data_IF_620577358669
#
_entry.id   IF_620577358669
#
_cell.length_a   1.000
_cell.length_b   1.000
_cell.length_c   1.000
_cell.angle_alpha   90.00
_cell.angle_beta   90.00
_cell.angle_gamma   90.00
#
_symmetry.space_group_name_H-M   'P 1'
#
loop_
_entity.id
_entity.type
_entity.pdbx_description
1 polymer ?
#
# COMPACT_ATOMS: atom_id res chain seq x y z
N UNK A 1 -0.17 -29.81 -2.76
CA UNK A 1 0.15 -28.89 -3.32
C UNK A 1 0.25 -27.09 -2.79
N UNK A 2 -0.90 -26.48 -2.09
CA UNK A 2 -1.03 -25.17 -1.87
C UNK A 2 -1.09 -25.25 -0.36
N UNK A 3 -1.28 -26.58 0.21
CA UNK A 3 -0.37 -26.50 2.20
C UNK A 3 1.19 -26.58 1.87
N UNK A 4 2.19 -27.04 1.05
CA UNK A 4 3.32 -26.97 0.93
C UNK A 4 3.29 -25.66 0.35
N UNK A 5 2.93 -25.03 -0.40
CA UNK A 5 3.08 -23.51 -0.96
C UNK A 5 2.75 -22.16 0.18
N UNK A 6 2.37 -22.93 1.04
CA UNK A 6 2.06 -22.11 2.27
C UNK A 6 2.63 -22.05 3.55
N UNK A 7 4.10 -23.10 3.30
CA UNK A 7 5.05 -23.11 4.34
C UNK A 7 6.07 -22.42 3.57
N UNK A 8 5.87 -21.30 2.32
CA UNK A 8 7.65 -20.33 1.98
C UNK A 8 6.78 -19.36 2.94
N UNK A 9 5.47 -19.28 3.48
CA UNK A 9 5.64 -17.62 4.30
C UNK A 9 5.65 -17.82 5.83
N UNK A 10 5.92 -16.72 6.36
CA UNK A 10 5.84 -16.27 7.78
C UNK A 10 3.93 -16.23 8.12
N UNK A 11 3.85 -17.45 9.50
CA UNK A 11 2.49 -17.38 9.61
C UNK A 11 2.76 -16.91 11.21
N UNK A 12 2.34 -16.26 12.08
CA UNK A 12 2.19 -16.42 13.73
C UNK A 12 1.33 -17.65 14.16
N UNK A 13 0.27 -17.74 13.65
CA UNK A 13 -0.39 -19.10 13.70
C UNK A 13 -0.56 -19.66 12.02
N UNK A 14 -0.03 -20.82 12.03
CA UNK A 14 -0.12 -21.76 10.87
C UNK A 14 -1.03 -22.64 10.86
N UNK A 15 -2.10 -22.10 9.43
CA UNK A 15 -3.43 -22.80 9.20
C UNK A 15 -3.56 -24.10 9.10
N UNK A 16 -4.84 -24.76 10.07
CA UNK A 16 -4.79 -26.31 9.70
C UNK A 16 -5.66 -26.36 8.48
N UNK A 17 -6.25 -25.94 8.15
CA UNK A 17 -7.01 -25.89 7.03
C UNK A 17 -6.91 -24.87 6.14
N UNK A 18 -6.31 -25.60 4.54
CA UNK A 18 -5.41 -24.68 3.76
C UNK A 18 -7.22 -24.34 2.78
N UNK A 19 -8.18 -24.88 2.51
CA UNK A 19 -9.71 -24.74 1.51
C UNK A 19 -10.73 -24.45 2.39
N UNK A 20 -11.47 -23.71 2.77
CA UNK A 20 -12.58 -24.16 3.10
C UNK A 20 -13.96 -23.51 1.70
N UNK A 21 -14.40 -24.82 1.82
CA UNK A 21 -15.59 -24.50 0.28
C UNK A 21 -17.12 -24.85 0.95
N UNK A 22 -17.30 -24.64 2.03
CA UNK A 22 -18.78 -24.31 2.64
C UNK A 22 -19.78 -23.40 2.41
N UNK A 23 -19.43 -22.58 1.12
CA UNK A 23 -20.03 -21.08 0.58
C UNK A 23 -19.40 -21.19 -0.45
N UNK A 24 -19.62 -21.75 -1.77
CA UNK A 24 -19.62 -21.67 -2.99
C UNK A 24 -20.33 -20.54 -3.62
N UNK A 25 -19.82 -19.88 -4.65
CA UNK A 25 -18.53 -19.69 -4.86
C UNK A 25 -17.09 -18.80 -4.17
N UNK A 26 -17.92 -18.33 -2.80
CA UNK A 26 -16.81 -17.69 -2.31
C UNK A 26 -16.15 -18.96 -0.83
N UNK A 27 -14.86 -19.04 -1.71
CA UNK A 27 -14.14 -19.86 -0.76
C UNK A 27 -13.26 -18.93 0.19
N UNK A 28 -12.54 -19.77 1.24
CA UNK A 28 -12.02 -18.94 2.25
C UNK A 28 -10.53 -19.99 2.15
N UNK A 29 -9.43 -19.34 1.88
CA UNK A 29 -7.97 -20.32 2.14
C UNK A 29 -7.40 -19.19 3.28
N UNK A 30 -7.01 -20.85 4.19
CA UNK A 30 -6.04 -20.18 5.20
C UNK A 30 -6.72 -20.01 6.60
N UNK A 31 -8.17 -20.04 6.26
CA UNK A 31 -9.06 -19.37 7.16
C UNK A 31 -8.89 -19.18 9.09
N UNK A 32 -8.40 -20.46 9.31
CA UNK A 32 -7.51 -20.38 10.84
C UNK A 32 -6.53 -20.01 10.53
N UNK A 33 -4.96 -19.26 9.79
CA UNK A 33 -4.18 -18.73 9.81
C UNK A 33 -4.01 -17.20 10.35
N UNK A 34 -2.86 -16.94 11.00
CA UNK A 34 -2.97 -15.76 11.05
C UNK A 34 -1.58 -14.88 10.29
N UNK A 35 -1.36 -14.13 9.69
CA UNK A 35 -0.18 -13.45 9.41
C UNK A 35 -0.16 -12.09 9.00
N UNK A 36 0.77 -11.48 8.66
CA UNK A 36 0.78 -10.36 7.99
C UNK A 36 1.76 -10.20 6.83
N UNK A 37 1.23 -8.85 5.85
CA UNK A 37 1.42 -8.93 4.52
C UNK A 37 3.10 -7.76 4.54
N UNK A 38 3.16 -7.08 5.65
CA UNK A 38 4.23 -6.15 6.04
C UNK A 38 5.43 -6.68 6.48
N UNK A 39 5.02 -7.51 7.33
CA UNK A 39 6.17 -8.69 7.99
C UNK A 39 6.60 -9.58 6.97
N UNK A 40 5.89 -10.15 6.46
CA UNK A 40 6.63 -11.31 5.24
C UNK A 40 7.06 -10.23 4.23
N UNK A 41 6.79 -9.01 4.16
CA UNK A 41 7.75 -8.53 2.95
C UNK A 41 9.29 -7.90 3.53
N UNK A 42 8.96 -6.80 4.42
CA UNK A 42 10.00 -6.85 5.37
C UNK A 42 10.53 -7.06 6.62
N UNK A 43 10.15 -7.49 7.69
CA UNK A 43 10.23 -8.05 9.38
C UNK A 43 11.00 -9.64 8.79
N UNK A 44 10.54 -10.26 8.21
CA UNK A 44 11.15 -11.52 8.49
C UNK A 44 12.41 -11.62 7.84
N UNK A 45 13.02 -10.73 6.75
CA UNK A 45 14.36 -10.70 6.25
C UNK A 45 15.22 -10.14 7.08
N UNK A 46 14.59 -9.08 7.97
CA UNK A 46 15.76 -8.76 8.86
C UNK A 46 15.84 -9.32 10.11
N UNK A 47 14.86 -10.28 10.01
CA UNK A 47 15.02 -11.84 11.53
C UNK A 47 15.69 -12.60 10.73
N UNK A 48 15.84 -13.10 9.80
CA UNK A 48 16.84 -13.54 8.93
C UNK A 48 18.03 -13.01 8.34
N UNK A 49 18.49 -11.73 9.04
CA UNK A 49 20.14 -11.91 8.93
C UNK A 49 19.98 -10.67 7.15
N UNK A 50 19.12 -10.55 6.54
CA UNK A 50 19.24 -9.93 5.47
C UNK A 50 18.80 -8.63 5.72
N UNK A 51 18.87 -7.77 6.79
CA UNK A 51 18.21 -6.80 6.93
C UNK A 51 19.53 -4.99 6.60
N UNK A 52 20.52 -5.68 5.70
CA UNK A 52 21.45 -4.72 4.87
C UNK A 52 21.52 -5.10 3.45
N UNK A 53 20.63 -5.66 3.35
CA UNK A 53 20.24 -6.03 1.46
C UNK A 53 19.36 -5.09 0.96
N UNK A 54 19.76 -4.56 0.18
CA UNK A 54 18.73 -3.57 -0.89
C UNK A 54 17.30 -4.09 -0.99
N UNK A 55 16.10 -3.34 -0.28
CA UNK A 55 14.70 -3.91 -0.73
C UNK A 55 14.09 -2.94 -1.79
N UNK A 56 14.52 -2.06 -1.96
CA UNK A 56 13.85 -0.56 -2.83
C UNK A 56 15.05 -0.50 -3.28
N UNK A 57 14.89 -0.18 -4.59
CA UNK A 57 15.27 0.82 -5.68
C UNK A 57 14.67 2.27 -6.16
N UNK A 58 15.34 3.20 -6.20
CA UNK A 58 14.10 4.00 -7.02
C UNK A 58 15.27 5.09 -7.94
N UNK A 59 14.90 4.81 -9.13
CA UNK A 59 15.45 5.25 -10.30
C UNK A 59 14.65 6.38 -11.15
N UNK A 60 14.61 7.48 -10.96
CA UNK A 60 13.96 8.55 -11.78
C UNK A 60 14.70 9.10 -13.21
N UNK A 61 14.46 9.09 -14.39
CA UNK A 61 15.47 9.78 -15.00
C UNK A 61 14.82 10.92 -15.32
N UNK A 62 13.61 11.67 -15.04
CA UNK A 62 13.20 12.71 -14.93
C UNK A 62 13.42 13.59 -14.09
N UNK A 63 13.75 13.09 -12.95
CA UNK A 63 14.32 13.95 -11.82
C UNK A 63 15.88 13.72 -11.62
N UNK A 64 16.85 12.94 -12.13
CA UNK A 64 17.70 12.68 -11.93
C UNK A 64 18.43 11.76 -10.41
N UNK A 65 17.21 11.43 -9.88
CA UNK A 65 17.37 10.96 -8.47
C UNK A 65 17.87 9.50 -8.79
N UNK A 66 18.30 9.18 -8.30
CA UNK A 66 18.18 7.34 -7.52
C UNK A 66 18.58 7.31 -5.94
N UNK A 67 18.43 5.99 -5.63
CA UNK A 67 18.28 5.64 -4.22
C UNK A 67 17.72 4.35 -3.82
N UNK A 68 18.58 3.90 -3.01
CA UNK A 68 18.49 2.97 -2.22
C UNK A 68 18.58 2.37 -0.98
N UNK A 69 17.25 1.99 -0.42
CA UNK A 69 16.50 1.53 0.96
C UNK A 69 17.02 0.33 1.05
N UNK A 70 17.62 -0.26 2.35
CA UNK A 70 17.65 -1.74 2.76
C UNK A 70 16.59 -2.24 3.55
N UNK A 71 16.52 -3.09 3.80
CA UNK A 71 15.45 -3.66 4.44
C UNK A 71 14.86 -2.59 5.25
N UNK A 72 16.42 -2.82 6.50
CA UNK A 72 16.12 -2.20 8.34
C UNK A 72 15.48 -0.78 7.69
N UNK A 73 16.44 0.12 6.60
CA UNK A 73 16.23 1.51 6.53
C UNK A 73 14.39 1.93 5.69
N UNK A 74 13.65 0.92 5.27
CA UNK A 74 12.25 0.78 4.57
C UNK A 74 11.46 0.04 5.60
N UNK A 75 11.87 -0.77 6.74
CA UNK A 75 11.39 -1.09 7.57
C UNK A 75 11.10 0.03 9.00
N UNK A 76 12.22 1.15 9.29
CA UNK A 76 12.27 2.39 9.80
C UNK A 76 11.43 2.98 9.43
N UNK A 77 10.91 3.63 8.02
CA UNK A 77 10.17 4.58 7.28
C UNK A 77 8.86 4.03 6.88
N UNK A 78 8.42 3.38 7.08
CA UNK A 78 7.00 2.19 7.09
C UNK A 78 6.86 2.01 8.37
N UNK A 79 7.42 1.46 9.39
CA UNK A 79 6.90 1.45 10.97
C UNK A 79 6.66 3.12 11.66
N UNK A 80 7.60 3.88 11.35
CA UNK A 80 7.48 5.32 11.67
C UNK A 80 5.95 5.98 10.87
N UNK A 81 5.91 5.95 9.24
CA UNK A 81 4.94 6.53 8.65
C UNK A 81 3.71 5.35 9.28
N UNK A 82 3.85 4.35 9.56
CA UNK A 82 2.42 3.13 10.23
C UNK A 82 2.19 3.91 11.45
N UNK A 83 2.73 4.02 12.36
CA UNK A 83 2.68 5.24 13.34
C UNK A 83 2.53 6.73 13.26
N UNK A 84 2.40 6.89 12.55
CA UNK A 84 1.77 8.49 11.58
C UNK A 84 0.26 8.19 11.49
N UNK A 85 0.10 7.28 10.85
CA UNK A 85 -1.11 7.23 10.17
C UNK A 85 -2.01 6.83 11.41
N UNK A 86 -1.92 5.68 12.50
CA UNK A 86 -2.40 5.59 13.75
C UNK A 86 -2.49 6.68 14.45
N UNK A 87 -1.65 7.60 14.78
CA UNK A 87 -1.93 9.01 15.32
C UNK A 87 -3.31 10.32 14.96
N UNK A 88 -3.01 9.98 13.79
CA UNK A 88 -4.27 9.99 12.38
C UNK A 88 -5.28 9.52 12.67
N UNK A 89 -5.63 8.42 13.57
CA UNK A 89 -6.67 7.66 14.23
C UNK A 89 -7.08 6.59 12.98
N UNK A 90 -6.00 6.68 12.25
CA UNK A 90 -6.84 5.05 11.13
C UNK A 90 -6.14 3.81 11.82
N UNK A 91 -7.38 3.14 11.99
CA UNK A 91 -7.27 1.20 12.65
C UNK A 91 -7.44 0.65 11.49
N UNK A 92 -7.20 -0.81 12.43
CA UNK A 92 -7.23 -2.03 11.67
C UNK A 92 -8.75 -2.06 10.67
N UNK A 93 -8.53 -2.27 9.36
CA UNK A 93 -10.04 -2.44 9.08
C UNK A 93 -10.28 -1.19 8.16
N UNK A 94 -9.88 0.19 8.51
CA UNK A 94 -9.83 1.11 7.71
C UNK A 94 -9.13 1.02 6.38
N UNK A 95 -10.06 2.04 5.50
CA UNK A 95 -9.45 2.40 3.95
C UNK A 95 -8.77 3.57 3.95
N UNK A 96 -7.90 3.35 2.98
CA UNK A 96 -6.92 4.47 3.15
C UNK A 96 -6.41 4.61 1.45
N UNK A 97 -6.90 5.94 0.98
CA UNK A 97 -6.62 6.01 -1.03
C UNK A 97 -5.15 6.38 -0.36
N UNK A 98 -4.44 5.89 -1.78
CA UNK A 98 -2.89 6.10 -2.16
C UNK A 98 -3.18 7.04 -3.47
N UNK A 99 -3.01 7.89 -3.37
CA UNK A 99 -3.17 8.70 -4.89
C UNK A 99 -2.09 9.81 -4.90
N UNK A 100 -0.63 8.59 -5.18
CA UNK A 100 0.88 9.20 -5.65
C UNK A 100 1.31 8.86 -6.59
N UNK A 101 2.48 9.65 -7.37
CA UNK A 101 3.27 9.30 -8.25
C UNK A 101 4.42 7.48 -7.95
N UNK A 102 5.06 7.75 -8.50
CA UNK A 102 6.14 6.17 -8.63
C UNK A 102 7.00 6.93 -7.59
N UNK A 103 6.91 6.90 -6.10
CA UNK A 103 8.12 7.10 -5.38
C UNK A 103 8.14 6.65 -4.92
N UNK A 104 9.48 6.33 -3.46
CA UNK A 104 9.37 5.18 -2.70
C UNK A 104 8.05 5.90 -1.38
N UNK A 105 7.75 7.10 -1.11
CA UNK A 105 6.54 7.00 -0.14
C UNK A 105 5.20 6.48 -0.72
N UNK A 106 5.16 6.06 -2.04
CA UNK A 106 3.97 5.21 -2.18
C UNK A 106 3.86 3.72 -1.59
N UNK A 107 5.24 3.43 -1.64
CA UNK A 107 5.07 1.81 -1.47
C UNK A 107 5.63 1.40 0.16
N UNK A 108 5.96 3.24 0.61
CA UNK A 108 6.04 3.04 2.47
C UNK A 108 4.44 3.53 2.94
N UNK A 109 3.69 3.88 2.13
CA UNK A 109 2.18 4.17 2.76
C UNK A 109 1.58 2.84 2.53
N UNK A 110 1.85 2.03 1.52
CA UNK A 110 1.01 0.62 1.25
C UNK A 110 1.84 -0.55 2.60
N UNK A 111 2.80 -0.17 2.54
CA UNK A 111 3.67 -1.46 3.81
C UNK A 111 3.08 -0.63 4.96
N UNK A 112 2.93 0.52 5.21
CA UNK A 112 2.60 1.16 6.50
C UNK A 112 0.71 0.75 6.29
N UNK A 113 0.08 0.69 5.58
CA UNK A 113 -1.33 0.06 5.65
C UNK A 113 -1.43 -1.33 6.15
N UNK A 114 -0.59 -2.17 5.78
CA UNK A 114 -0.36 -3.52 5.55
C UNK A 114 0.11 -3.70 6.93
N UNK A 115 1.04 -2.71 7.35
CA UNK A 115 1.50 -3.26 8.95
C UNK A 115 0.84 -2.82 10.14
N UNK A 116 0.05 -2.35 10.09
CA UNK A 116 -1.20 -1.49 11.03
C UNK A 116 -2.50 -2.49 10.98
N UNK A 117 -2.88 -3.15 9.68
CA UNK A 117 -3.89 -3.77 9.00
C UNK A 117 -5.15 -3.03 8.55
N UNK A 118 -4.30 -1.60 8.27
CA UNK A 118 -5.25 -0.78 7.41
C UNK A 118 -5.62 -1.49 6.02
N UNK A 119 -6.55 -1.34 4.95
CA UNK A 119 -7.26 -1.88 3.88
C UNK A 119 -6.44 -0.72 2.69
N UNK A 120 -5.63 -0.51 2.08
CA UNK A 120 -5.11 0.25 1.36
C UNK A 120 -5.61 0.63 -0.38
N UNK A 121 -5.84 1.31 -1.10
CA UNK A 121 -6.62 1.10 -2.35
C UNK A 121 -5.30 2.28 -3.10
N UNK A 122 -4.47 1.67 -3.58
CA UNK A 122 -3.89 2.71 -4.98
C UNK A 122 -4.76 3.31 -6.04
N UNK A 123 -4.69 4.65 -6.28
CA UNK A 123 -5.01 5.25 -7.60
C UNK A 123 -4.45 5.67 -8.34
N UNK A 124 -4.17 5.50 -10.07
CA UNK A 124 -2.93 5.92 -10.57
C UNK A 124 -3.51 7.41 -10.72
N UNK A 125 -1.85 8.16 -10.23
CA UNK A 125 -1.60 9.53 -10.30
C UNK A 125 -2.02 9.98 -11.41
N UNK A 126 -2.43 9.29 -12.46
CA UNK A 126 -2.88 10.53 -13.83
C UNK A 126 -4.44 10.68 -13.92
N UNK A 127 -5.08 9.72 -13.02
CA UNK A 127 -6.59 9.90 -12.98
C UNK A 127 -7.13 11.50 -12.86
N UNK A 128 -7.92 11.29 -13.32
CA UNK A 128 -8.71 12.95 -12.94
C UNK A 128 -9.48 13.16 -12.05
N UNK A 129 -9.76 13.75 -11.37
CA UNK A 129 -11.09 14.20 -10.12
C UNK A 129 -11.72 13.11 -9.74
N UNK A 130 -12.88 13.08 -10.96
CA UNK A 130 -14.00 12.24 -10.88
C UNK A 130 -13.32 11.02 -10.56
N UNK A 131 -12.66 10.16 -10.83
CA UNK A 131 -12.21 8.81 -10.94
C UNK A 131 -11.23 8.87 -9.18
N UNK A 132 -10.82 9.67 -8.98
CA UNK A 132 -10.08 9.76 -7.47
C UNK A 132 -11.45 9.95 -6.91
N UNK A 133 -12.85 11.09 -7.12
CA UNK A 133 -13.72 11.02 -6.09
C UNK A 133 -15.05 9.72 -6.15
N UNK A 134 -14.79 8.84 -7.14
CA UNK A 134 -15.83 7.60 -7.70
C UNK A 134 -15.18 6.45 -6.59
N UNK A 135 -13.69 6.30 -6.26
CA UNK A 135 -12.84 5.59 -5.49
C UNK A 135 -13.26 6.05 -3.96
N UNK A 136 -13.31 7.38 -3.72
CA UNK A 136 -13.61 7.94 -2.37
C UNK A 136 -14.77 7.84 -1.90
N UNK A 137 -15.88 7.59 -2.69
CA UNK A 137 -17.29 7.26 -2.80
C UNK A 137 -17.07 6.12 -2.09
N UNK A 138 -16.41 5.14 -3.10
CA UNK A 138 -16.60 3.36 -3.27
C UNK A 138 -16.54 3.22 -1.99
N UNK A 139 -15.04 3.01 -2.03
CA UNK A 139 -14.15 2.72 -0.78
C UNK A 139 -14.35 3.33 0.60
N UNK A 140 -15.33 4.06 0.70
CA UNK A 140 -15.30 4.97 1.98
C UNK A 140 -14.55 5.03 2.81
N UNK A 141 -12.98 5.70 2.25
CA UNK A 141 -11.89 6.18 2.45
C UNK A 141 -11.97 7.11 3.72
N UNK A 142 -11.08 6.69 4.94
CA UNK A 142 -10.94 7.68 5.85
C UNK A 142 -9.96 8.72 5.82
N UNK A 143 -9.19 8.30 5.21
CA UNK A 143 -7.27 8.72 4.68
C UNK A 143 -7.45 9.19 3.54
N UNK A 144 -6.91 10.13 2.66
CA UNK A 144 -6.03 10.10 1.59
C UNK A 144 -4.34 10.57 1.68
N UNK A 145 -3.71 9.78 1.28
CA UNK A 145 -2.00 10.26 0.89
C UNK A 145 -2.06 10.51 -0.58
N UNK A 146 -1.11 11.50 -0.41
CA UNK A 146 -1.12 12.47 -1.99
C UNK A 146 0.50 12.81 -2.06
N UNK A 147 1.03 13.38 -2.85
CA UNK A 147 2.39 14.18 -3.02
C UNK A 147 1.56 15.52 -3.78
N UNK A 148 2.81 16.20 -3.45
CA UNK A 148 2.30 17.72 -4.22
C UNK A 148 2.03 17.66 -5.79
N UNK A 149 3.45 17.14 -6.31
CA UNK A 149 2.93 16.89 -7.87
C UNK A 149 3.51 15.93 -8.57
N UNK A 150 3.41 14.92 -9.06
CA UNK A 150 3.98 13.95 -10.33
C UNK A 150 4.82 14.87 -11.28
N UNK A 151 5.86 14.18 -11.98
CA UNK A 151 6.68 14.64 -13.08
C UNK A 151 6.92 13.15 -13.70
N UNK A 152 6.17 13.97 -15.18
CA UNK A 152 6.30 13.14 -16.38
C UNK A 152 7.33 13.63 -17.48
N UNK A 153 7.60 12.82 -18.43
CA UNK A 153 8.48 13.73 -19.54
C UNK A 153 7.49 15.31 -20.39
N UNK A 154 8.23 16.33 -20.05
CA UNK A 154 7.96 17.22 -20.38
C UNK A 154 7.15 18.36 -19.66
N UNK A 155 6.32 17.27 -18.59
CA UNK A 155 5.34 18.09 -17.91
C UNK A 155 5.08 17.88 -16.36
N UNK A 156 5.06 19.19 -15.57
CA UNK A 156 4.78 18.47 -14.03
C UNK A 156 3.07 18.26 -13.74
N UNK A 157 2.62 17.38 -13.16
CA UNK A 157 1.16 16.99 -12.59
C UNK A 157 0.79 17.49 -11.42
N UNK A 158 0.24 18.37 -11.25
CA UNK A 158 -0.34 19.44 -10.10
C UNK A 158 -1.15 18.15 -9.57
N UNK A 159 -0.92 17.36 -8.38
CA UNK A 159 -2.03 16.57 -7.46
C UNK A 159 -2.57 17.78 -6.84
N UNK A 160 -2.25 18.44 -5.81
CA UNK A 160 -3.54 19.16 -5.13
C UNK A 160 -4.58 19.58 -5.76
N UNK A 161 -4.57 20.16 -6.75
CA UNK A 161 -5.76 21.06 -7.71
C UNK A 161 -6.54 19.60 -7.78
N UNK A 162 -5.90 18.36 -8.20
CA UNK A 162 -6.65 17.54 -8.53
C UNK A 162 -7.61 16.74 -7.66
N UNK A 163 -6.92 16.50 -6.28
CA UNK A 163 -7.12 16.23 -4.99
C UNK A 163 -8.60 16.85 -4.00
N UNK A 164 -7.95 18.22 -4.46
CA UNK A 164 -8.63 19.24 -4.07
C UNK A 164 -10.38 19.23 -4.90
N UNK A 165 -10.36 19.11 -5.55
CA UNK A 165 -11.48 19.06 -6.99
C UNK A 165 -12.57 17.70 -6.72
N UNK A 166 -11.30 16.37 -6.35
CA UNK A 166 -11.92 14.99 -5.98
C UNK A 166 -12.79 14.84 -4.62
N UNK A 167 -12.39 15.82 -4.01
CA UNK A 167 -12.97 15.82 -2.50
C UNK A 167 -13.98 16.68 -2.19
N UNK A 168 -14.05 17.24 -3.11
CA UNK A 168 -15.55 18.38 -3.29
C UNK A 168 -16.50 17.64 -3.98
N UNK A 169 -16.17 16.65 -5.26
CA UNK A 169 -17.45 15.92 -6.08
C UNK A 169 -17.54 14.88 -5.05
N UNK A 170 -16.80 14.26 -4.18
CA UNK A 170 -17.19 12.89 -3.40
C UNK A 170 -18.10 13.09 -2.23
N UNK A 171 -19.18 12.43 -2.39
CA UNK A 171 -20.34 12.37 -1.12
C UNK A 171 -19.38 12.48 -0.11
N UNK A 172 -18.23 11.31 0.17
CA UNK A 172 -17.70 10.78 1.13
C UNK A 172 -16.70 11.66 2.15
N UNK A 173 -16.71 11.87 3.07
CA UNK A 173 -15.87 13.01 3.90
C UNK A 173 -14.97 12.59 3.56
N UNK A 174 -13.85 12.35 3.24
CA UNK A 174 -11.99 12.59 4.23
C UNK A 174 -11.80 12.99 5.14
N UNK A 175 -11.58 12.24 6.20
CA UNK A 175 -11.25 12.85 7.79
C UNK A 175 -9.85 14.14 7.03
N UNK A 176 -9.11 13.00 6.66
CA UNK A 176 -7.68 13.60 6.65
C UNK A 176 -6.62 13.38 5.12
N UNK A 177 -5.89 14.21 4.73
CA UNK A 177 -5.10 14.32 3.61
C UNK A 177 -4.12 14.42 3.66
N UNK A 178 -2.97 13.28 4.01
CA UNK A 178 -1.96 13.70 3.90
C UNK A 178 -1.03 13.85 2.89
N UNK A 179 -0.05 15.14 2.80
CA UNK A 179 0.50 15.35 1.51
C UNK A 179 2.16 15.52 1.60
N UNK A 180 2.70 14.59 0.71
CA UNK A 180 4.28 14.39 1.16
C UNK A 180 4.78 15.94 0.02
N UNK A 181 5.29 16.74 0.29
CA UNK A 181 6.24 17.75 -0.79
C UNK A 181 7.36 17.19 -1.85
N UNK A 182 6.72 17.65 -2.52
CA UNK A 182 8.04 17.84 -3.39
C UNK A 182 8.87 18.47 -3.78
N UNK A 183 9.99 18.37 -3.56
CA UNK A 183 10.96 18.92 -3.55
C UNK A 183 11.17 19.86 -4.94
N UNK A 184 10.87 21.19 -4.43
CA UNK A 184 10.72 22.00 -5.49
C UNK A 184 9.61 22.62 -6.06
N UNK A 185 8.35 21.74 -5.32
CA UNK A 185 6.85 21.84 -6.07
C UNK A 185 6.30 22.07 -4.93
N UNK A 186 6.60 22.56 -4.18
CA UNK A 186 5.86 22.89 -2.67
C UNK A 186 4.85 23.09 -2.62
N UNK A 187 3.66 22.84 -1.66
CA UNK A 187 2.05 23.65 -2.42
C UNK A 187 1.72 23.99 -0.59
N UNK A 188 0.64 25.08 -0.82
CA UNK A 188 0.15 25.19 0.36
C UNK A 188 -1.05 24.71 1.03
N UNK A 189 -1.00 24.12 2.32
CA UNK A 189 -2.01 23.50 2.66
C UNK A 189 -2.96 24.73 3.38
N UNK A 190 -4.06 24.56 2.98
CA UNK A 190 -5.04 25.85 3.25
C UNK A 190 -6.45 25.06 3.92
N UNK A 191 -6.51 23.61 4.12
CA UNK A 191 -7.54 22.97 4.66
C UNK A 191 -7.01 22.82 6.24
N UNK A 192 -8.02 22.79 7.11
CA UNK A 192 -7.45 22.06 8.34
C UNK A 192 -7.29 20.26 8.73
N UNK A 193 -7.91 19.37 7.76
CA UNK A 193 -7.56 18.40 6.95
C UNK A 193 -6.58 17.88 6.46
N UNK A 194 -5.82 18.86 5.76
CA UNK A 194 -4.45 19.20 5.12
C UNK A 194 -3.50 18.36 6.03
N UNK A 195 -2.63 17.94 6.21
CA UNK A 195 -1.37 17.60 7.01
C UNK A 195 -0.42 17.35 6.12
N UNK A 196 1.03 17.99 6.39
CA UNK A 196 1.88 17.62 6.07
C UNK A 196 2.98 15.82 6.44
N UNK A 197 3.27 15.26 5.55
CA UNK A 197 3.82 13.92 5.82
C UNK A 197 5.22 14.17 6.11
N UNK A 198 5.99 14.84 6.39
CA UNK A 198 7.44 15.04 7.04
C UNK A 198 7.03 15.58 8.52
N UNK A 199 5.49 16.41 8.83
CA UNK A 199 5.42 16.40 10.03
C UNK A 199 4.64 15.93 10.91
N UNK A 200 4.16 15.14 10.32
CA UNK A 200 3.84 14.00 11.27
C UNK A 200 4.36 12.52 11.41
N UNK A 201 5.67 12.34 10.41
CA UNK A 201 6.53 11.47 10.11
C UNK A 201 7.54 11.43 11.62
N UNK A 202 7.81 12.80 11.82
CA UNK A 202 8.87 13.95 12.69
C UNK A 202 8.59 12.87 13.79
N UNK A 203 7.34 13.38 14.28
CA UNK A 203 6.32 13.03 15.92
C UNK A 203 5.88 11.99 15.99
N UNK A 204 5.96 10.92 15.11
CA UNK A 204 5.26 9.68 15.05
C UNK A 204 6.17 8.37 15.96
N UNK A 205 5.78 7.38 16.96
CA UNK A 205 6.58 6.22 17.18
C UNK A 205 6.39 5.72 16.16
N UNK A 206 7.75 4.82 16.32
CA UNK A 206 7.78 3.15 15.52
C UNK A 206 6.51 2.22 15.77
N UNK A 207 5.64 1.45 14.73
CA UNK A 207 4.70 0.55 15.71
C UNK A 207 5.34 -0.65 15.06
N UNK A 208 4.61 -1.92 14.91
CA UNK A 208 5.01 -3.21 15.06
C UNK A 208 4.27 -3.07 13.99
N UNK A 209 4.46 -5.05 13.21
CA UNK A 209 3.16 -5.12 12.48
C UNK A 209 1.81 -5.91 13.21
N UNK A 210 0.98 -5.93 12.98
CA UNK A 210 -0.37 -6.41 13.65
C UNK A 210 -0.74 -7.79 13.51
N UNK A 211 -0.99 -8.94 14.06
CA UNK A 211 -1.46 -9.96 13.69
C UNK A 211 -2.46 -9.70 12.99
N UNK A 212 -2.82 -10.42 11.63
CA UNK A 212 -3.92 -10.57 10.60
C UNK A 212 -4.74 -11.66 10.53
N UNK A 213 -6.08 -12.63 10.78
CA UNK A 213 -6.56 -13.06 10.19
C UNK A 213 -6.69 -13.31 8.45
N UNK A 214 -6.09 -14.28 8.12
CA UNK A 214 -5.82 -14.70 6.63
C UNK A 214 -6.71 -14.42 5.63
N UNK A 215 -8.30 -14.17 5.85
CA UNK A 215 -9.09 -13.67 5.59
C UNK A 215 -9.64 -12.51 5.46
N UNK A 216 -9.02 -11.51 6.46
CA UNK A 216 -8.74 -10.51 6.51
C UNK A 216 -8.81 -9.77 5.36
N UNK A 217 -9.40 -8.31 4.90
CA UNK A 217 -8.54 -7.82 3.33
C UNK A 217 -7.07 -7.02 3.48
N UNK A 218 -6.00 -6.81 2.37
CA UNK A 218 -5.21 -5.95 2.60
C UNK A 218 -5.34 -5.15 1.51
N UNK A 219 -6.01 -4.91 0.37
CA UNK A 219 -6.20 -3.67 -0.33
C UNK A 219 -7.32 -4.20 -1.47
N UNK A 220 -7.63 -2.95 -2.04
CA UNK A 220 -8.75 -2.62 -3.28
C UNK A 220 -7.95 -2.71 -4.28
N UNK A 221 -8.37 -3.24 -5.36
CA UNK A 221 -7.82 -2.69 -6.42
C UNK A 221 -8.53 -2.57 -7.29
N UNK A 222 -8.84 -1.06 -7.95
CA UNK A 222 -10.11 -0.57 -8.92
C UNK A 222 -9.92 -1.13 -10.46
N UNK A 223 -10.58 -2.05 -10.61
CA UNK A 223 -10.35 -2.21 -12.37
C UNK A 223 -11.67 -1.64 -13.34
N UNK A 224 -11.22 -1.63 -14.46
CA UNK A 224 -12.37 -0.99 -15.49
C UNK A 224 -13.48 -2.00 -16.28
N UNK A 225 -14.09 -1.47 -14.91
CA UNK A 225 -15.44 -2.76 -15.72
C UNK A 225 -15.93 -2.82 -16.59
N UNK A 226 -16.61 -3.96 -17.36
CA UNK A 226 -17.34 -3.52 -18.64
C UNK A 226 -18.83 -2.89 -18.65
N UNK A 227 -18.81 -2.48 -17.76
CA UNK A 227 -20.36 -1.75 -17.35
C UNK A 227 -20.30 -0.23 -17.38
N UNK A 228 -18.55 -0.08 -17.26
CA UNK A 228 -17.87 1.52 -17.21
C UNK A 228 -18.06 2.18 -15.76
N UNK A 229 -18.28 1.56 -15.09
CA UNK A 229 -18.15 1.93 -13.81
C UNK A 229 -17.02 0.74 -12.81
N UNK A 230 -16.04 1.27 -12.28
CA UNK A 230 -14.62 0.95 -11.92
C UNK A 230 -15.75 -0.15 -10.69
N UNK A 231 -14.70 -1.44 -10.66
CA UNK A 231 -14.97 -2.54 -9.59
C UNK A 231 -14.04 -2.68 -8.87
N UNK A 232 -14.28 -2.58 -7.93
CA UNK A 232 -13.34 -2.73 -6.55
C UNK A 232 -13.16 -4.13 -6.06
N UNK A 233 -11.50 -5.08 -6.57
CA UNK A 233 -11.58 -6.38 -5.87
C UNK A 233 -10.95 -5.99 -5.21
N UNK A 234 -11.06 -6.77 -3.86
CA UNK A 234 -10.98 -7.14 -2.52
C UNK A 234 -10.04 -8.14 -2.31
N UNK A 235 -8.51 -7.95 -2.09
CA UNK A 235 -7.58 -9.52 -1.92
C UNK A 235 -7.74 -9.43 -0.14
N UNK A 236 -7.44 -10.83 -0.06
CA UNK A 236 -7.30 -11.09 1.36
C UNK A 236 -6.03 -11.27 1.96
N UNK A 237 -5.18 -11.42 2.94
CA UNK A 237 -4.22 -11.32 3.21
C UNK A 237 -3.20 -12.91 2.89
N UNK A 238 -4.07 -13.76 3.74
CA UNK A 238 -3.19 -14.99 3.56
C UNK A 238 -3.20 -16.04 2.29
N UNK A 239 -3.93 -15.99 1.67
CA UNK A 239 -4.31 -16.61 0.55
C UNK A 239 -3.67 -16.05 -0.87
N UNK A 240 -3.59 -14.71 -1.10
CA UNK A 240 -3.28 -13.78 -1.61
C UNK A 240 -1.31 -13.38 -1.79
N UNK A 241 -0.67 -13.32 -0.24
CA UNK A 241 0.74 -13.82 -0.03
C UNK A 241 1.35 -14.98 -0.39
N UNK A 242 0.46 -16.07 0.07
CA UNK A 242 0.92 -17.33 -0.62
C UNK A 242 0.90 -17.88 -2.30
N UNK A 243 0.26 -16.74 -3.11
CA UNK A 243 -0.43 -17.08 -4.21
C UNK A 243 1.26 -16.10 -4.93
N UNK A 244 1.17 -15.14 -4.20
CA UNK A 244 2.25 -14.59 -4.75
C UNK A 244 3.53 -14.86 -4.78
N UNK A 245 4.16 -15.32 -3.18
CA UNK A 245 5.61 -15.60 -3.12
C UNK A 245 5.68 -17.09 -4.28
N UNK A 246 4.70 -18.14 -4.39
CA UNK A 246 4.67 -18.95 -5.41
C UNK A 246 4.65 -18.59 -7.05
N UNK A 247 3.80 -17.16 -7.15
CA UNK A 247 4.25 -17.12 -7.94
C UNK A 247 5.25 -16.21 -9.18
N UNK A 248 6.28 -15.62 -7.96
CA UNK A 248 7.48 -14.81 -8.14
C UNK A 248 8.35 -15.75 -8.54
N UNK A 249 8.45 -17.29 -7.44
CA UNK A 249 9.28 -18.11 -7.78
C UNK A 249 9.17 -18.92 -8.89
N UNK A 250 7.97 -19.43 -9.20
CA UNK A 250 7.63 -20.63 -9.97
C UNK A 250 7.15 -20.41 -11.55
N UNK A 251 6.42 -18.69 -11.95
CA UNK A 251 6.22 -18.16 -12.90
C UNK A 251 7.82 -16.98 -13.35
N UNK A 252 7.59 -16.15 -12.34
CA UNK A 252 8.42 -15.24 -13.02
C UNK A 252 10.39 -15.88 -13.22
N UNK A 253 10.29 -17.14 -12.34
CA UNK A 253 11.69 -17.38 -11.99
C UNK A 253 12.55 -16.43 -10.68
N UNK A 254 12.26 -15.60 -10.35
CA UNK A 254 12.78 -14.75 -9.13
C UNK A 254 13.11 -15.59 -8.09
N UNK A 255 14.15 -14.80 -7.78
CA UNK A 255 15.11 -15.83 -6.57
C UNK A 255 15.39 -14.68 -5.09
N UNK A 256 15.87 -15.23 -4.13
CA UNK A 256 16.44 -14.28 -3.55
C UNK A 256 17.42 -13.53 -3.79
N UNK A 257 17.34 -11.86 -3.95
CA UNK A 257 18.49 -11.04 -4.33
C UNK A 257 19.03 -10.81 -6.00
N UNK A 258 17.38 -10.85 -6.64
CA UNK A 258 17.40 -10.88 -7.59
C UNK A 258 16.52 -9.00 -8.07
N UNK A 259 16.15 -8.55 -8.77
CA UNK A 259 15.94 -7.37 -9.04
C UNK A 259 14.51 -7.57 -9.58
N UNK A 260 13.45 -7.31 -9.58
CA UNK A 260 12.18 -7.24 -9.80
C UNK A 260 11.73 -5.82 -10.43
N UNK A 261 11.54 -5.52 -11.48
CA UNK A 261 10.80 -4.58 -11.96
C UNK A 261 10.11 -4.65 -13.60
N UNK A 262 8.96 -3.77 -12.84
CA UNK A 262 7.62 -3.83 -13.47
C UNK A 262 6.96 -2.46 -14.38
N UNK A 263 7.10 -2.34 -15.40
CA UNK A 263 6.67 -1.62 -16.30
C UNK A 263 5.29 -0.84 -16.08
N UNK A 264 4.46 -1.20 -15.86
CA UNK A 264 3.12 -0.93 -14.90
C UNK A 264 3.77 -0.44 -13.70
N UNK A 265 2.45 1.17 -13.89
CA UNK A 265 2.57 1.34 -12.30
C UNK A 265 1.85 0.61 -10.91
N UNK A 266 1.90 0.99 -9.64
CA UNK A 266 1.77 0.46 -8.98
C UNK A 266 0.13 0.40 -8.38
#
# INVERSE_FOLDING_TARGET
FWGDASENIFWFKKPNKILNKSNPPFYKWYEDGVTNTCYNALDIHIDQGNGKRTALIYDSPITGKKSKLTYEELRAKVSKFAGALKDQGVNKGDRVIIYMPMIPEAVIAMLACARIGAIHSVVFGGFASNELASRIDDSKAKILVTASCGFEPGRTVEYKPLVDEAVKQANHKIDKIILFQRPGHEVKLSEPREINWEEIVSNAKNVDCVEMNSNEFAYILYTSGTTGTPKGIVRDIGGHIVALKWTMKNIYNIDEGDIWWSASDI
#
